data_IF_659033007588
#
_entry.id   IF_659033007588
#
_cell.length_a   1.000
_cell.length_b   1.000
_cell.length_c   1.000
_cell.angle_alpha   90.00
_cell.angle_beta   90.00
_cell.angle_gamma   90.00
#
_symmetry.space_group_name_H-M   'P 1'
#
loop_
_entity.id
_entity.type
_entity.pdbx_description
1 polymer ?
#
# COMPACT_ATOMS: atom_id res chain seq x y z
N UNK A 1 -13.78 1.91 -17.91
CA UNK A 1 -13.16 0.55 -16.78
C UNK A 1 -11.79 0.77 -17.09
N UNK A 2 -11.05 0.50 -16.22
CA UNK A 2 -9.21 -0.01 -16.15
C UNK A 2 -9.23 -1.06 -17.33
N UNK A 3 -9.82 -1.92 -17.77
CA UNK A 3 -9.77 -2.88 -18.37
C UNK A 3 -9.97 -2.53 -19.93
N UNK A 4 -10.39 -1.57 -20.33
CA UNK A 4 -10.93 -0.22 -21.68
C UNK A 4 -9.41 0.59 -21.92
N UNK A 5 -9.24 0.84 -20.66
CA UNK A 5 -8.30 1.30 -21.16
C UNK A 5 -6.41 0.86 -21.27
N UNK A 6 -6.38 -0.36 -20.91
CA UNK A 6 -5.71 -1.54 -20.81
C UNK A 6 -5.85 -2.94 -20.96
N UNK A 7 -6.31 -3.52 -22.11
CA UNK A 7 -6.66 -4.28 -22.91
C UNK A 7 -5.49 -5.19 -22.50
N UNK A 8 -6.03 -6.49 -21.96
CA UNK A 8 -4.71 -7.89 -21.91
C UNK A 8 -4.04 -7.41 -20.48
N UNK A 9 -4.19 -7.06 -19.66
CA UNK A 9 -3.46 -6.35 -18.68
C UNK A 9 -4.17 -7.45 -17.50
N UNK A 10 -3.96 -8.42 -16.82
CA UNK A 10 -4.27 -9.55 -15.76
C UNK A 10 -3.98 -8.54 -14.55
N UNK A 11 -4.58 -7.77 -14.16
CA UNK A 11 -4.26 -7.45 -12.60
C UNK A 11 -4.61 -8.17 -11.26
N UNK A 12 -4.02 -8.31 -10.57
CA UNK A 12 -4.18 -9.31 -9.24
C UNK A 12 -3.41 -8.24 -8.10
N UNK A 13 -5.12 -7.94 -7.09
CA UNK A 13 -4.74 -6.95 -6.22
C UNK A 13 -3.98 -8.14 -5.22
N UNK A 14 -3.27 -7.78 -4.13
CA UNK A 14 -2.38 -8.37 -3.33
C UNK A 14 -2.94 -8.04 -1.85
N UNK A 15 -3.38 -8.68 -0.94
CA UNK A 15 -3.60 -8.64 0.36
C UNK A 15 -3.24 -9.37 1.39
N UNK A 16 -3.00 -9.20 2.75
CA UNK A 16 -2.59 -9.98 3.67
C UNK A 16 -3.54 -11.41 3.76
N UNK A 17 -2.30 -11.96 4.25
CA UNK A 17 -2.40 -13.92 4.14
C UNK A 17 -3.50 -13.74 4.94
N UNK A 18 -3.44 -13.27 6.33
CA UNK A 18 -4.65 -13.05 7.34
C UNK A 18 -6.06 -13.30 6.84
N UNK A 19 -6.14 -12.28 6.13
CA UNK A 19 -7.45 -12.78 5.76
C UNK A 19 -8.09 -13.23 4.81
N UNK A 20 -7.01 -14.41 4.26
CA UNK A 20 -7.51 -15.69 3.23
C UNK A 20 -7.67 -16.85 4.52
N UNK A 21 -7.65 -16.65 5.82
CA UNK A 21 -7.61 -17.78 6.92
C UNK A 21 -9.25 -17.58 7.61
N UNK A 22 -9.83 -15.77 7.23
CA UNK A 22 -11.17 -15.85 8.01
C UNK A 22 -12.26 -17.00 7.16
N UNK A 23 -12.97 -17.62 8.16
CA UNK A 23 -14.21 -18.04 7.36
C UNK A 23 -14.77 -17.44 6.25
N UNK A 24 -15.28 -18.03 5.53
CA UNK A 24 -16.15 -17.23 4.06
C UNK A 24 -15.38 -15.76 3.92
N UNK A 25 -14.67 -15.04 4.26
CA UNK A 25 -13.97 -13.95 3.93
C UNK A 25 -12.91 -14.35 2.83
N UNK A 26 -12.38 -15.49 3.36
CA UNK A 26 -11.76 -15.71 2.66
C UNK A 26 -11.56 -16.08 0.89
N UNK A 27 -12.57 -16.85 0.57
CA UNK A 27 -13.38 -17.16 -0.53
C UNK A 27 -14.03 -16.20 -0.93
N UNK A 28 -14.81 -15.03 -0.50
CA UNK A 28 -15.43 -13.79 -0.79
C UNK A 28 -14.31 -13.13 -1.48
N UNK A 29 -12.80 -12.73 -1.16
CA UNK A 29 -11.66 -12.19 -2.01
C UNK A 29 -11.65 -13.59 -2.70
N UNK A 30 -10.97 -14.43 -2.82
CA UNK A 30 -10.75 -15.18 -4.22
C UNK A 30 -11.83 -15.18 -5.41
N UNK A 31 -13.25 -14.95 -4.69
CA UNK A 31 -13.82 -14.75 -6.12
C UNK A 31 -13.84 -13.85 -6.33
N UNK A 32 -13.37 -12.52 -6.30
CA UNK A 32 -13.10 -11.11 -6.46
C UNK A 32 -11.71 -11.43 -7.21
N UNK A 33 -11.08 -11.75 -7.19
CA UNK A 33 -9.92 -12.79 -8.23
C UNK A 33 -8.79 -11.77 -6.80
N UNK A 34 -8.34 -11.82 -5.90
CA UNK A 34 -7.63 -11.14 -5.09
C UNK A 34 -7.19 -12.12 -4.59
N UNK A 35 -5.48 -12.02 -4.58
CA UNK A 35 -4.16 -12.84 -4.23
C UNK A 35 -3.74 -12.59 -2.56
N UNK A 36 -2.79 -13.58 -1.78
CA UNK A 36 -2.22 -13.53 -0.88
C UNK A 36 -0.98 -12.43 -1.61
N UNK A 37 -0.21 -11.44 -0.45
CA UNK A 37 1.07 -10.81 -0.48
C UNK A 37 2.40 -11.64 -0.15
N UNK A 38 2.59 -12.86 -0.32
CA UNK A 38 3.25 -13.51 -0.13
C UNK A 38 4.43 -13.74 -1.00
N UNK A 39 5.52 -14.13 -1.17
CA UNK A 39 6.54 -14.06 -2.01
C UNK A 39 5.88 -15.12 -3.07
N UNK A 40 5.92 -16.04 -2.44
CA UNK A 40 5.03 -17.07 -3.38
C UNK A 40 4.10 -16.60 -4.08
N UNK A 41 2.79 -16.33 -4.08
CA UNK A 41 1.96 -15.97 -5.09
C UNK A 41 3.02 -14.53 -5.85
N UNK A 42 3.87 -13.78 -5.40
CA UNK A 42 3.95 -12.73 -6.61
C UNK A 42 4.65 -13.13 -7.57
N UNK A 43 5.66 -14.42 -6.94
CA UNK A 43 6.22 -15.02 -8.34
C UNK A 43 5.52 -16.02 -8.79
N UNK A 44 4.39 -16.65 -8.50
CA UNK A 44 3.93 -17.42 -9.26
C UNK A 44 3.19 -16.48 -10.32
N UNK A 45 2.67 -15.42 -9.87
CA UNK A 45 1.54 -14.41 -10.74
C UNK A 45 2.51 -14.47 -12.08
N UNK A 46 3.71 -13.36 -11.57
CA UNK A 46 5.14 -12.91 -12.24
C UNK A 46 5.50 -13.79 -12.92
N UNK A 47 5.66 -15.21 -12.94
CA UNK A 47 6.08 -16.43 -13.94
C UNK A 47 5.18 -16.70 -15.32
N UNK A 48 4.26 -16.01 -15.09
CA UNK A 48 3.03 -16.38 -16.09
C UNK A 48 3.45 -15.37 -17.42
N UNK A 49 4.40 -14.48 -17.16
CA UNK A 49 5.10 -13.38 -17.39
C UNK A 49 3.91 -12.23 -18.75
N UNK A 50 3.73 -12.09 -20.02
CA UNK A 50 3.45 -11.23 -20.41
C UNK A 50 1.82 -11.25 -20.00
N UNK A 51 1.42 -9.86 -19.55
CA UNK A 51 -0.17 -9.61 -19.57
C UNK A 51 -0.12 -9.62 -17.78
N UNK A 52 0.49 -10.94 -17.56
CA UNK A 52 0.45 -10.69 -15.73
C UNK A 52 1.06 -10.07 -14.76
N UNK A 53 0.34 -8.87 -13.84
CA UNK A 53 0.73 -7.69 -13.16
C UNK A 53 0.36 -8.04 -11.82
N UNK A 54 1.18 -7.48 -10.67
CA UNK A 54 0.52 -7.46 -9.33
C UNK A 54 0.36 -5.94 -9.03
N UNK A 55 -0.47 -5.94 -8.32
CA UNK A 55 -0.88 -4.58 -7.09
C UNK A 55 -0.64 -4.53 -5.86
N UNK A 56 0.29 -4.43 -5.76
CA UNK A 56 0.82 -4.33 -4.05
C UNK A 56 0.28 -3.13 -2.97
N UNK A 57 -0.01 -3.11 -2.20
CA UNK A 57 -0.32 -2.25 -1.43
C UNK A 57 1.07 -1.99 -0.41
N UNK A 58 1.95 -1.08 -0.51
CA UNK A 58 3.41 -1.00 0.74
C UNK A 58 2.88 -0.63 1.91
N UNK A 59 1.60 0.40 1.99
CA UNK A 59 1.61 0.47 3.37
C UNK A 59 0.79 -0.97 3.84
N UNK A 60 1.40 -0.53 5.24
CA UNK A 60 0.95 -1.77 6.59
C UNK A 60 -0.28 -0.93 7.45
N UNK A 61 -0.31 -2.10 8.72
CA UNK A 61 -1.09 -1.97 9.58
C UNK A 61 -0.46 -0.64 10.45
N UNK A 62 0.90 -0.31 10.46
CA UNK A 62 1.46 1.00 11.19
C UNK A 62 1.51 1.98 10.17
N UNK A 63 1.43 2.36 9.08
CA UNK A 63 1.03 3.32 8.29
C UNK A 63 -0.50 3.88 8.62
N UNK A 64 -1.58 2.71 8.87
CA UNK A 64 -3.20 2.87 8.99
C UNK A 64 -3.22 3.41 10.34
N UNK A 65 -2.12 2.86 11.07
CA UNK A 65 -1.84 3.66 12.82
C UNK A 65 -1.74 5.10 12.62
N UNK A 66 -0.81 5.29 11.71
CA UNK A 66 -0.57 7.02 11.50
C UNK A 66 -1.19 7.92 10.58
N UNK A 67 -2.45 7.45 9.77
CA UNK A 67 -3.50 7.60 8.89
C UNK A 67 -4.52 9.07 9.34
N UNK A 68 -4.41 10.01 10.09
CA UNK A 68 -5.51 11.10 10.48
C UNK A 68 -5.39 11.89 9.43
N UNK A 69 -6.12 12.54 9.14
CA UNK A 69 -6.97 13.89 8.30
C UNK A 69 -6.08 14.70 9.11
N UNK A 70 -4.73 14.63 9.05
CA UNK A 70 -3.54 15.81 8.68
C UNK A 70 -2.65 16.36 7.47
N UNK A 71 -1.75 17.42 7.65
CA UNK A 71 -1.20 17.28 6.77
C UNK A 71 0.16 16.91 6.66
N UNK A 72 0.15 15.85 7.34
CA UNK A 72 1.60 14.77 7.37
C UNK A 72 1.13 13.36 6.57
N UNK A 73 1.78 12.78 5.42
CA UNK A 73 1.70 11.61 4.84
C UNK A 73 2.77 11.32 5.24
N UNK A 74 3.04 9.79 6.25
CA UNK A 74 3.31 9.03 6.33
C UNK A 74 3.56 7.75 5.88
N UNK A 75 4.60 7.74 4.80
CA UNK A 75 4.82 5.91 3.95
C UNK A 75 6.07 5.23 4.92
N UNK A 76 5.88 4.42 5.26
CA UNK A 76 6.26 3.23 6.00
C UNK A 76 7.08 2.17 4.69
N UNK A 77 7.81 2.72 4.05
CA UNK A 77 8.68 2.29 2.97
C UNK A 77 9.90 1.84 3.30
N UNK A 78 10.92 2.84 4.03
CA UNK A 78 12.44 2.69 3.57
C UNK A 78 13.26 1.44 3.77
N UNK A 79 12.45 0.74 4.74
CA UNK A 79 12.80 -0.62 5.14
C UNK A 79 12.47 -1.70 4.31
N UNK A 80 11.51 -1.33 2.98
CA UNK A 80 10.41 -2.78 2.54
C UNK A 80 10.86 -2.66 1.24
N UNK A 81 12.36 -3.60 1.43
CA UNK A 81 12.85 -3.53 -0.34
C UNK A 81 12.17 -5.11 -0.44
N UNK A 82 11.73 -5.63 -0.35
CA UNK A 82 11.19 -7.23 -0.90
C UNK A 82 10.73 -7.21 -2.24
N UNK A 83 9.65 -6.01 -2.54
CA UNK A 83 9.66 -6.03 -3.63
C UNK A 83 10.26 -5.48 -4.60
N UNK A 84 11.43 -4.77 -4.80
CA UNK A 84 12.38 -4.70 -5.34
C UNK A 84 12.99 -5.54 -5.82
N UNK A 85 13.17 -6.32 -4.95
CA UNK A 85 14.08 -7.86 -5.09
C UNK A 85 13.32 -8.93 -5.82
N UNK A 86 11.97 -8.85 -5.47
CA UNK A 86 10.77 -9.50 -6.62
C UNK A 86 11.19 -9.09 -8.37
N UNK A 87 10.47 -8.10 -8.51
CA UNK A 87 10.94 -6.92 -9.22
C UNK A 87 11.82 -7.30 -10.40
N UNK A 88 13.18 -7.21 -9.70
CA UNK A 88 14.80 -7.66 -10.20
C UNK A 88 14.44 -9.14 -10.64
N UNK A 89 14.17 -10.11 -9.76
CA UNK A 89 13.83 -11.08 -9.98
C UNK A 89 13.06 -11.77 -11.46
N UNK A 90 12.41 -10.91 -11.37
CA UNK A 90 11.40 -11.58 -13.13
C UNK A 90 11.54 -10.30 -14.18
N UNK A 91 12.33 -9.66 -13.85
CA UNK A 91 12.43 -8.36 -14.70
C UNK A 91 10.99 -7.23 -14.35
N UNK A 92 10.55 -7.16 -13.94
CA UNK A 92 8.77 -6.73 -13.62
C UNK A 92 9.07 -5.27 -13.52
N UNK A 93 8.87 -4.76 -14.14
CA UNK A 93 8.65 -2.92 -13.88
C UNK A 93 7.64 -2.26 -13.05
N UNK A 94 8.40 -1.24 -12.52
CA UNK A 94 7.95 -1.06 -10.65
C UNK A 94 7.25 0.10 -11.55
N UNK A 95 5.45 0.21 -11.14
CA UNK A 95 4.92 1.53 -11.23
C UNK A 95 4.53 2.50 -9.89
N UNK A 96 5.07 3.79 -9.69
CA UNK A 96 4.75 3.96 -8.17
C UNK A 96 3.00 5.28 -8.50
N UNK A 97 2.41 4.46 -7.71
CA UNK A 97 1.27 4.80 -7.90
C UNK A 97 1.06 5.84 -6.02
N UNK A 98 0.70 6.73 -5.92
CA UNK A 98 0.50 7.16 -5.38
C UNK A 98 -1.77 8.16 -5.10
N UNK A 99 -2.10 7.85 -4.51
CA UNK A 99 -3.54 8.02 -3.58
C UNK A 99 -3.46 9.22 -2.47
N UNK A 100 -4.35 10.09 -2.98
CA UNK A 100 -4.81 11.55 -1.59
C UNK A 100 -6.25 10.66 -1.50
N UNK A 101 -6.57 11.63 -0.46
CA UNK A 101 -7.87 11.47 0.34
C UNK A 101 -8.29 9.93 0.71
N UNK A 102 -7.33 9.35 1.34
CA UNK A 102 -7.27 7.96 1.36
C UNK A 102 -7.55 8.21 3.65
N UNK A 103 -6.47 9.03 3.80
CA UNK A 103 -6.63 9.15 5.38
C UNK A 103 -7.88 9.80 5.58
N UNK A 104 -9.22 10.45 4.90
CA UNK A 104 -10.47 11.29 5.03
C UNK A 104 -11.45 10.41 4.74
N UNK A 105 -11.20 9.18 4.53
CA UNK A 105 -12.11 8.38 4.35
C UNK A 105 -12.76 7.91 6.11
N UNK A 106 -12.12 8.01 6.75
CA UNK A 106 -12.32 7.47 8.68
C UNK A 106 -11.93 8.20 9.87
N UNK A 107 -12.68 8.92 10.17
CA UNK A 107 -12.37 8.85 11.62
C UNK A 107 -11.26 8.34 12.18
N UNK A 108 -10.03 8.53 12.54
CA UNK A 108 -9.61 7.77 13.25
C UNK A 108 -9.65 8.80 14.94
N UNK A 109 -9.89 7.93 16.38
CA UNK A 109 -9.41 8.20 17.47
C UNK A 109 -7.92 8.57 17.59
N UNK A 110 -7.63 10.20 18.18
CA UNK A 110 -6.15 10.30 18.42
C UNK A 110 -5.52 9.65 19.53
N UNK A 111 -4.51 8.96 18.91
CA UNK A 111 -3.62 8.20 19.04
C UNK A 111 -2.24 8.22 19.23
N UNK A 112 -1.83 9.74 19.66
CA UNK A 112 -0.11 10.12 19.37
C UNK A 112 0.52 9.27 19.93
N UNK A 113 2.16 9.50 19.14
CA UNK A 113 3.19 8.58 19.67
C UNK A 113 3.03 8.59 20.91
N UNK A 114 3.17 7.39 21.78
CA UNK A 114 3.92 7.44 23.07
C UNK A 114 2.91 7.08 24.10
N UNK A 115 1.34 7.48 23.34
CA UNK A 115 -0.17 7.15 24.29
C UNK A 115 0.08 5.99 24.34
N UNK A 116 -0.92 5.88 25.82
CA UNK A 116 -1.19 4.30 26.50
C UNK A 116 -2.40 3.45 25.24
N UNK A 117 -2.89 4.51 24.71
CA UNK A 117 -3.60 3.61 23.46
C UNK A 117 -2.31 3.72 22.10
N UNK A 118 -2.38 4.04 21.79
CA UNK A 118 -1.15 3.41 20.75
C UNK A 118 0.20 2.33 21.29
N UNK A 119 0.29 2.26 22.59
CA UNK A 119 1.19 1.63 23.11
C UNK A 119 0.23 0.26 22.91
N UNK A 120 -0.82 -0.03 23.27
CA UNK A 120 -1.75 -0.88 23.46
C UNK A 120 -2.11 -1.47 21.84
N UNK A 121 -2.48 -0.57 21.17
CA UNK A 121 -2.41 -1.06 19.66
C UNK A 121 -1.46 -1.63 19.16
N UNK A 122 0.14 -0.88 19.32
CA UNK A 122 1.22 -1.54 18.72
C UNK A 122 1.20 -3.22 19.67
N UNK A 123 0.86 -3.58 20.61
CA UNK A 123 1.31 -4.89 21.39
C UNK A 123 0.28 -5.63 21.40
N UNK A 124 -1.16 -4.85 20.56
CA UNK A 124 -1.99 -6.27 19.78
C UNK A 124 -1.55 -6.03 18.69
N UNK A 125 -1.12 -5.12 17.32
CA UNK A 125 -0.84 -5.62 16.31
C UNK A 125 0.85 -6.82 16.17
N UNK A 126 1.42 -6.45 17.16
CA UNK A 126 2.46 -7.30 17.41
C UNK A 126 2.08 -8.77 17.78
N UNK A 127 1.16 -8.94 18.53
CA UNK A 127 0.61 -10.61 19.03
C UNK A 127 -0.15 -11.62 17.64
N UNK A 128 -0.93 -10.14 17.21
CA UNK A 128 -2.55 -10.49 15.82
C UNK A 128 -1.67 -10.44 14.51
N UNK A 129 -0.74 -9.60 14.17
CA UNK A 129 -0.07 -9.57 13.04
C UNK A 129 -1.13 -8.42 12.42
N UNK A 130 -2.30 -7.56 12.85
CA UNK A 130 -3.34 -6.56 12.00
C UNK A 130 -3.28 -5.75 13.12
N UNK A 131 -3.34 -4.41 12.83
CA UNK A 131 -4.05 -3.02 13.55
C UNK A 131 -5.12 -3.43 13.65
N UNK A 132 -6.22 -3.56 14.30
CA UNK A 132 -7.33 -2.72 14.74
C UNK A 132 -7.39 -0.81 15.15
N UNK A 133 -7.24 -0.01 14.25
CA UNK A 133 -7.41 1.15 14.07
C UNK A 133 -8.79 1.47 14.77
N UNK A 134 -9.09 2.13 15.50
CA UNK A 134 -10.21 2.41 15.86
C UNK A 134 -10.69 3.49 15.24
N UNK A 135 -11.37 3.29 14.13
CA UNK A 135 -11.64 4.21 12.94
C UNK A 135 -13.13 4.30 13.09
N UNK A 136 -13.97 5.25 13.78
CA UNK A 136 -15.29 5.80 13.20
C UNK A 136 -15.58 6.10 11.23
N UNK A 137 -16.33 5.26 10.93
CA UNK A 137 -16.92 5.48 9.64
C UNK A 137 -18.29 5.98 9.88
N UNK A 138 -19.09 5.66 8.31
CA UNK A 138 -20.70 6.36 8.48
C UNK A 138 -21.39 4.51 8.42
N UNK A 139 -22.40 4.69 9.21
CA UNK A 139 -23.63 3.96 8.49
C UNK A 139 -23.63 3.92 7.49
N UNK A 140 -24.81 2.15 7.52
CA UNK A 140 -25.34 2.42 6.00
C UNK A 140 -26.06 3.00 5.55
N UNK A 141 -27.11 3.86 6.48
CA UNK A 141 -28.40 4.66 6.52
C UNK A 141 -28.07 6.22 7.36
N UNK A 142 -26.92 6.07 7.58
CA UNK A 142 -26.86 7.30 8.65
C UNK A 142 -24.86 7.70 8.71
N UNK A 143 -25.21 8.79 8.85
CA UNK A 143 -23.34 9.03 8.77
C UNK A 143 -23.08 9.71 10.63
N UNK A 144 -23.37 9.44 11.50
CA UNK A 144 -23.10 9.40 12.95
C UNK A 144 -22.27 8.23 13.59
N UNK A 145 -22.41 7.04 12.82
CA UNK A 145 -21.36 5.77 13.55
C UNK A 145 -21.34 4.76 12.65
N UNK A 146 -19.88 3.60 11.75
CA UNK A 146 -20.25 2.96 11.74
C UNK A 146 -18.91 2.49 11.11
N UNK A 147 -18.90 1.53 10.24
CA UNK A 147 -17.29 0.66 9.43
C UNK A 147 -17.99 1.14 7.84
N UNK A 148 -18.60 2.02 7.36
CA UNK A 148 -18.06 2.29 6.26
C UNK A 148 -17.63 4.10 5.67
N UNK A 149 -16.86 3.58 4.78
CA UNK A 149 -15.55 4.69 4.49
C UNK A 149 -16.52 6.31 4.84
N UNK A 150 -16.60 7.20 4.63
CA UNK A 150 -16.75 8.53 4.74
C UNK A 150 -16.88 8.94 3.11
N UNK A 151 -17.30 9.89 2.57
CA UNK A 151 -17.94 10.44 1.36
C UNK A 151 -16.65 11.02 0.34
N UNK A 152 -15.70 11.09 0.63
CA UNK A 152 -14.44 11.54 0.29
C UNK A 152 -13.86 11.08 -1.44
N UNK A 153 -13.50 12.00 -2.09
CA UNK A 153 -13.03 11.63 -2.90
C UNK A 153 -11.63 11.52 -3.30
N UNK A 154 -11.52 10.42 -3.46
CA UNK A 154 -9.82 9.45 -4.07
C UNK A 154 -9.03 9.91 -5.56
N UNK A 155 -8.27 10.73 -5.35
CA UNK A 155 -7.60 10.67 -6.53
C UNK A 155 -6.03 10.17 -6.15
N UNK A 156 -5.79 9.38 -7.06
CA UNK A 156 -4.95 8.42 -7.70
C UNK A 156 -4.35 9.13 -8.96
N UNK A 157 -3.07 8.92 -8.75
CA UNK A 157 -1.81 9.31 -9.45
C UNK A 157 -1.21 8.33 -9.93
N UNK A 158 -0.84 7.96 -10.98
CA UNK A 158 0.19 6.65 -11.57
C UNK A 158 0.95 7.31 -12.43
N UNK A 159 2.48 6.80 -12.08
CA UNK A 159 3.72 7.54 -12.12
C UNK A 159 4.32 7.05 -13.50
N UNK A 160 5.24 7.27 -14.11
CA UNK A 160 6.23 6.76 -14.67
C UNK A 160 7.03 5.10 -14.73
N UNK A 161 6.81 4.14 -15.86
CA UNK A 161 7.44 3.09 -15.01
C UNK A 161 8.76 3.12 -14.64
N UNK A 162 9.34 2.36 -13.68
CA UNK A 162 10.98 2.26 -13.19
C UNK A 162 10.94 0.40 -13.97
N UNK A 163 12.10 1.03 -14.90
CA UNK A 163 12.38 -0.46 -15.88
C UNK A 163 13.58 -1.19 -14.86
N UNK A 164 13.36 -2.52 -14.62
CA UNK A 164 14.14 -3.51 -13.85
C UNK A 164 15.15 -4.46 -14.69
N UNK A 165 16.00 -4.59 -14.30
CA UNK A 165 16.84 -5.91 -15.18
C UNK A 165 16.41 -6.75 -14.70
N UNK A 166 16.16 -8.25 -15.48
CA UNK A 166 16.04 -9.41 -14.96
C UNK A 166 17.25 -10.09 -14.51
N UNK A 167 17.52 -10.30 -13.53
CA UNK A 167 18.64 -10.33 -13.02
C UNK A 167 18.91 -11.99 -11.87
N UNK A 168 19.56 -13.40 -12.09
CA UNK A 168 19.84 -14.03 -11.47
C UNK A 168 19.76 -13.64 -10.00
N UNK A 169 19.04 -14.73 -8.99
CA UNK A 169 19.33 -14.52 -7.28
C UNK A 169 20.52 -14.41 -6.72
N UNK A 170 21.55 -14.81 -7.54
CA UNK A 170 22.96 -15.03 -7.27
C UNK A 170 23.57 -13.08 -7.60
N UNK A 171 22.81 -12.49 -8.32
CA UNK A 171 23.42 -11.30 -8.74
C UNK A 171 22.73 -9.93 -8.23
N UNK A 172 21.54 -10.47 -7.19
CA UNK A 172 21.07 -9.53 -6.96
C UNK A 172 21.41 -9.18 -5.36
N UNK A 173 22.57 -7.96 -5.45
CA UNK A 173 22.87 -7.28 -4.26
C UNK A 173 22.21 -6.61 -3.65
N UNK A 174 22.45 -6.45 -2.22
CA UNK A 174 21.94 -5.12 -1.43
C UNK A 174 22.15 -3.70 -2.16
N UNK A 175 23.09 -3.00 -2.78
CA UNK A 175 23.57 -2.11 -3.48
C UNK A 175 22.48 -2.04 -4.64
N UNK A 176 22.16 -2.91 -5.34
CA UNK A 176 21.24 -2.70 -6.62
C UNK A 176 19.90 -2.48 -6.40
N UNK A 177 19.63 -3.49 -4.88
CA UNK A 177 18.29 -3.31 -4.02
C UNK A 177 18.27 -1.61 -4.34
N UNK A 178 19.04 -1.49 -3.33
CA UNK A 178 19.02 -0.17 -2.54
C UNK A 178 18.82 1.48 -3.84
N UNK A 179 20.13 0.86 -4.95
CA UNK A 179 19.54 2.05 -5.86
C UNK A 179 18.04 2.31 -6.30
N UNK A 180 17.59 0.69 -6.81
CA UNK A 180 16.01 0.52 -7.33
C UNK A 180 15.20 0.99 -6.32
N UNK A 181 15.54 0.89 -4.93
CA UNK A 181 14.65 1.63 -4.05
C UNK A 181 14.03 3.06 -3.69
N UNK A 182 15.54 3.43 -4.16
CA UNK A 182 16.06 4.66 -4.62
C UNK A 182 15.06 5.49 -5.27
N UNK A 183 15.25 5.27 -6.45
CA UNK A 183 14.96 5.70 -7.61
C UNK A 183 12.87 5.13 -7.36
N UNK A 184 12.94 4.15 -7.10
CA UNK A 184 11.29 4.13 -6.45
C UNK A 184 10.92 4.92 -5.53
N UNK A 185 11.17 5.58 -4.37
CA UNK A 185 10.87 6.49 -3.24
C UNK A 185 11.15 7.66 -4.21
N UNK A 186 12.22 8.41 -4.92
CA UNK A 186 12.11 9.58 -5.55
C UNK A 186 10.89 9.39 -6.15
N UNK A 187 10.60 8.85 -7.07
CA UNK A 187 8.94 8.78 -7.94
C UNK A 187 7.98 8.91 -7.21
N UNK A 188 8.13 8.03 -5.94
CA UNK A 188 6.67 8.46 -5.52
C UNK A 188 6.60 9.63 -4.74
N UNK A 189 7.39 10.21 -4.02
CA UNK A 189 7.86 11.71 -3.72
C UNK A 189 7.34 12.99 -4.92
N UNK A 190 7.78 12.83 -6.35
CA UNK A 190 7.91 13.23 -7.23
C UNK A 190 7.01 13.07 -7.52
N UNK A 191 5.67 12.40 -7.29
CA UNK A 191 4.02 11.97 -7.48
C UNK A 191 3.43 13.06 -6.37
N UNK A 192 3.85 12.85 -5.53
CA UNK A 192 3.46 13.84 -4.59
C UNK A 192 3.42 15.00 -4.00
N UNK A 193 4.88 15.82 -4.51
CA UNK A 193 4.96 17.18 -4.37
C UNK A 193 4.98 17.80 -6.08
N UNK A 194 4.53 17.04 -6.53
CA UNK A 194 3.72 17.05 -7.56
C UNK A 194 1.97 17.81 -7.75
N UNK A 195 1.48 17.05 -6.90
CA UNK A 195 -0.36 16.89 -6.56
C UNK A 195 -0.86 17.58 -5.73
N UNK A 196 0.68 17.52 -4.46
CA UNK A 196 -0.01 18.09 -3.07
C UNK A 196 -0.78 19.33 -2.82
N UNK A 197 -0.23 20.43 -4.17
CA UNK A 197 -1.06 21.54 -3.86
C UNK A 197 -2.80 21.87 -4.61
N UNK A 198 -2.65 20.48 -5.42
CA UNK A 198 -3.73 20.46 -5.99
C UNK A 198 -4.96 19.73 -4.96
N UNK A 199 -4.11 19.49 -3.27
CA UNK A 199 -5.30 18.51 -2.71
C UNK A 199 -5.25 19.57 -1.38
N UNK A 200 -4.82 20.46 -1.94
CA UNK A 200 -4.98 22.10 -0.73
C UNK A 200 -4.47 22.50 0.22
N UNK A 201 -2.81 21.83 0.22
CA UNK A 201 -1.71 21.61 1.41
C UNK A 201 -0.53 21.64 1.02
N UNK A 202 -0.06 23.13 0.24
CA UNK A 202 1.52 23.35 0.09
C UNK A 202 2.71 22.60 1.20
N UNK A 203 2.64 23.23 1.98
CA UNK A 203 3.58 22.88 3.36
C UNK A 203 3.09 21.17 3.71
N UNK A 204 2.15 20.27 2.87
CA UNK A 204 2.04 18.87 3.16
C UNK A 204 3.85 18.42 3.02
N UNK A 205 4.03 17.13 3.96
CA UNK A 205 5.14 16.96 3.77
C UNK A 205 4.86 15.20 3.73
N UNK A 206 5.49 14.58 2.60
CA UNK A 206 5.62 13.10 2.87
C UNK A 206 6.93 12.85 3.69
N UNK A 207 6.77 11.97 4.47
CA UNK A 207 7.86 11.38 5.47
C UNK A 207 7.79 9.82 5.08
N UNK A 208 9.20 9.24 4.19
CA UNK A 208 9.10 7.71 4.32
C UNK A 208 10.20 7.59 5.61
N UNK A 209 9.13 7.04 6.61
CA UNK A 209 9.75 6.25 7.63
C UNK A 209 10.37 4.67 7.63
N UNK A 210 10.96 4.29 8.31
CA UNK A 210 11.31 2.74 8.50
C UNK A 210 10.19 2.12 9.36
N UNK A 211 9.99 0.72 8.74
CA UNK A 211 9.45 -0.25 9.45
C UNK A 211 9.97 -0.03 10.70
N UNK A 212 9.37 0.18 11.82
CA UNK A 212 9.88 -0.58 13.26
C UNK A 212 9.03 -1.87 13.77
#
# INVERSE_FOLDING_TARGET
CFEEKFPNINLRLLTLKSNFRIPFYGLYLSLLGLCDASKESCNYILEKGNGHRIMLVLGGAKEALDAHPSSEYILTLKNRKGFIKIGLAHGASLVPVFSFGENDLYDQISNPRGSKLRQFQMILQKKLGYSTPFFRGRGIFQYAFGFLPQRHPIDTYVGSPIELPKLKKEDITSEIIDKYHQMYMDALTNLFDTYKEKHGNKDATSDIIPCG
#
